data_IF_593355912830
#
_entry.id   IF_593355912830
#
_cell.length_a   1.000
_cell.length_b   1.000
_cell.length_c   1.000
_cell.angle_alpha   90.00
_cell.angle_beta   90.00
_cell.angle_gamma   90.00
#
_symmetry.space_group_name_H-M   'P 1'
#
loop_
_entity.id
_entity.type
_entity.pdbx_description
1 polymer ?
#
# COMPACT_ATOMS: atom_id res chain seq x y z
N UNK A 1 16.02 1.36 18.22
CA UNK A 1 15.92 0.13 16.91
C UNK A 1 15.88 1.16 15.69
N UNK A 2 16.65 0.47 14.76
CA UNK A 2 16.90 1.48 13.61
C UNK A 2 15.63 1.14 12.23
N UNK A 3 14.46 1.92 12.42
CA UNK A 3 13.34 1.61 11.44
C UNK A 3 13.85 1.48 9.82
N UNK A 4 14.28 0.08 9.16
CA UNK A 4 14.81 0.53 7.76
C UNK A 4 13.72 0.48 7.07
N UNK A 5 13.65 1.19 6.21
CA UNK A 5 12.74 1.65 5.18
C UNK A 5 13.39 0.23 3.99
N UNK A 6 11.86 -0.34 4.19
CA UNK A 6 12.30 -1.38 2.59
C UNK A 6 11.19 -0.21 1.65
N UNK A 7 11.80 -0.60 0.60
CA UNK A 7 10.94 -0.10 -0.76
C UNK A 7 9.78 -0.84 -1.30
N UNK A 8 9.83 -2.07 -0.82
CA UNK A 8 8.62 -3.13 -1.03
C UNK A 8 7.54 -2.83 1.04
N UNK A 9 6.89 -2.45 0.07
CA UNK A 9 5.36 -2.82 1.32
C UNK A 9 4.96 -4.43 1.49
N UNK A 10 4.40 -4.69 2.59
CA UNK A 10 3.86 -6.08 2.84
C UNK A 10 3.14 -6.85 1.74
N UNK A 11 2.41 -6.53 0.59
CA UNK A 11 1.94 -6.22 -0.57
C UNK A 11 2.14 -6.79 -2.01
N UNK A 12 3.82 -6.34 -1.69
CA UNK A 12 4.59 -6.39 -2.58
C UNK A 12 4.87 -7.61 -3.92
N UNK A 13 4.26 -9.00 -2.81
CA UNK A 13 4.81 -10.11 -3.48
C UNK A 13 3.19 -10.21 -4.19
N UNK A 14 1.92 -10.35 -3.50
CA UNK A 14 1.07 -10.00 -3.85
C UNK A 14 0.45 -9.35 -5.00
N UNK A 15 1.17 -8.58 -5.24
CA UNK A 15 1.40 -7.77 -6.82
C UNK A 15 2.34 -8.14 -7.51
N UNK A 16 3.52 -8.69 -7.41
CA UNK A 16 4.16 -9.39 -8.58
C UNK A 16 3.02 -11.02 -8.31
N UNK A 17 2.80 -11.56 -8.01
CA UNK A 17 1.48 -12.76 -8.15
C UNK A 17 0.59 -12.20 -9.08
N UNK A 18 -0.09 -11.17 -8.75
CA UNK A 18 -1.53 -10.70 -9.59
C UNK A 18 -0.80 -10.14 -11.17
N UNK A 19 0.57 -9.94 -11.14
CA UNK A 19 0.87 -9.67 -12.22
C UNK A 19 1.44 -10.82 -13.08
N UNK A 20 1.28 -11.67 -12.82
CA UNK A 20 1.78 -12.91 -13.43
C UNK A 20 0.57 -13.41 -13.88
N UNK A 21 -0.71 -13.54 -13.49
CA UNK A 21 -1.58 -14.24 -13.60
C UNK A 21 -2.21 -13.04 -14.56
N UNK A 22 -2.34 -11.64 -14.25
CA UNK A 22 -2.86 -10.85 -15.06
C UNK A 22 -2.12 -11.02 -16.85
N UNK A 23 -1.04 -11.50 -16.78
CA UNK A 23 -0.33 -11.46 -17.65
C UNK A 23 -0.77 -12.96 -18.83
N UNK A 24 -0.48 -13.87 -17.89
CA UNK A 24 -1.19 -15.15 -17.79
C UNK A 24 -2.63 -15.28 -18.75
N UNK A 25 -3.59 -14.41 -18.17
CA UNK A 25 -5.01 -14.48 -18.95
C UNK A 25 -5.16 -14.14 -20.20
N UNK A 26 -4.09 -12.34 -20.02
CA UNK A 26 -3.85 -11.58 -21.26
C UNK A 26 -3.30 -12.55 -22.21
N UNK A 27 -2.52 -13.52 -22.51
CA UNK A 27 -2.25 -15.41 -23.58
C UNK A 27 -3.01 -15.83 -23.69
N UNK A 28 -4.46 -16.40 -22.94
CA UNK A 28 -5.24 -16.75 -23.12
C UNK A 28 -5.74 -16.82 -24.32
N UNK A 29 -6.43 -17.86 -25.20
CA UNK A 29 -7.34 -17.39 -26.24
C UNK A 29 -8.82 -17.24 -25.83
N UNK A 30 -9.34 -16.59 -26.46
CA UNK A 30 -10.43 -16.14 -26.29
C UNK A 30 -11.96 -17.51 -26.10
N UNK A 31 -11.46 -18.63 -26.85
CA UNK A 31 -12.36 -19.92 -26.27
C UNK A 31 -12.04 -20.32 -25.86
N UNK A 32 -10.72 -20.23 -25.03
CA UNK A 32 -10.44 -21.04 -23.96
C UNK A 32 -11.77 -21.14 -22.46
N UNK A 33 -12.06 -23.17 -22.46
CA UNK A 33 -12.78 -22.89 -21.81
C UNK A 33 -13.04 -22.69 -20.33
N UNK A 34 -12.08 -22.34 -19.99
CA UNK A 34 -12.51 -21.80 -18.04
C UNK A 34 -12.61 -19.79 -18.35
N UNK A 35 -12.16 -19.47 -19.56
CA UNK A 35 -11.64 -18.13 -19.60
C UNK A 35 -12.17 -17.14 -18.27
N UNK A 36 -13.79 -17.28 -19.09
CA UNK A 36 -14.76 -17.05 -17.74
C UNK A 36 -14.64 -17.09 -16.40
N UNK A 37 -14.39 -18.24 -15.96
CA UNK A 37 -14.21 -18.51 -14.58
C UNK A 37 -12.63 -17.74 -14.01
N UNK A 38 -11.51 -17.76 -15.11
CA UNK A 38 -10.34 -17.47 -14.95
C UNK A 38 -10.47 -15.90 -14.78
N UNK A 39 -11.20 -15.35 -15.37
CA UNK A 39 -11.78 -13.96 -15.34
C UNK A 39 -12.29 -13.45 -13.82
N UNK A 40 -13.37 -14.46 -13.68
CA UNK A 40 -14.19 -13.68 -12.40
C UNK A 40 -13.29 -13.75 -11.24
N UNK A 41 -12.78 -15.23 -10.94
CA UNK A 41 -11.41 -15.18 -9.88
C UNK A 41 -10.11 -13.81 -10.30
N UNK A 42 -9.95 -13.23 -11.17
CA UNK A 42 -9.27 -12.82 -11.19
C UNK A 42 -9.67 -11.21 -10.70
N UNK A 43 -11.04 -10.70 -11.36
CA UNK A 43 -11.34 -9.68 -10.77
C UNK A 43 -11.55 -9.88 -9.32
N UNK A 44 -12.07 -10.81 -8.52
CA UNK A 44 -12.40 -11.13 -7.00
C UNK A 44 -10.63 -11.04 -6.30
N UNK A 45 -9.96 -11.39 -7.05
CA UNK A 45 -8.69 -10.99 -6.38
C UNK A 45 -8.35 -9.85 -6.47
N UNK A 46 -7.99 -9.29 -7.73
CA UNK A 46 -7.45 -7.65 -7.76
C UNK A 46 -8.42 -6.63 -6.56
N UNK A 47 -10.14 -7.13 -6.65
CA UNK A 47 -10.86 -5.97 -5.71
C UNK A 47 -10.30 -6.60 -4.66
N UNK A 48 -10.22 -7.54 -4.00
CA UNK A 48 -9.95 -8.03 -2.77
C UNK A 48 -8.33 -7.47 -1.69
N UNK A 49 -7.19 -7.24 -3.32
CA UNK A 49 -6.09 -6.78 -3.43
C UNK A 49 -6.21 -5.17 -2.94
N UNK A 50 -6.72 -4.64 -3.92
CA UNK A 50 -7.07 -3.11 -3.93
C UNK A 50 -7.77 -2.70 -2.46
N UNK A 51 -8.47 -3.42 -1.65
CA UNK A 51 -9.09 -2.91 -0.64
C UNK A 51 -8.17 -2.91 0.33
N UNK A 52 -7.35 -4.16 0.63
CA UNK A 52 -6.26 -4.44 1.41
C UNK A 52 -5.46 -2.94 1.42
N UNK A 53 -5.14 -2.97 0.20
CA UNK A 53 -4.23 -2.29 0.12
C UNK A 53 -4.86 -0.22 0.36
N UNK A 54 -5.98 0.10 0.16
CA UNK A 54 -6.64 0.96 0.70
C UNK A 54 -6.52 1.07 2.30
N UNK A 55 -6.82 0.29 2.66
CA UNK A 55 -6.96 -0.24 3.88
C UNK A 55 -5.73 0.26 4.83
N UNK A 56 -4.48 -0.24 3.94
CA UNK A 56 -3.24 0.26 4.95
C UNK A 56 -2.87 1.36 4.44
N UNK A 57 -2.83 1.81 3.23
CA UNK A 57 -2.96 3.32 3.37
C UNK A 57 -3.31 4.45 3.88
N UNK A 58 -4.80 3.95 4.42
CA UNK A 58 -5.39 4.89 5.92
C UNK A 58 -5.00 4.58 7.09
N UNK A 59 -4.38 2.88 7.13
CA UNK A 59 -3.75 2.71 8.61
C UNK A 59 -2.40 3.49 8.87
N UNK A 60 -1.96 4.50 7.40
CA UNK A 60 -0.38 4.83 7.57
C UNK A 60 -0.97 6.13 7.68
N UNK A 61 -2.00 6.95 7.07
CA UNK A 61 -2.31 8.46 7.08
C UNK A 61 -3.00 8.24 8.62
N UNK A 62 -3.61 7.58 9.56
CA UNK A 62 -3.97 7.73 10.10
C UNK A 62 -2.89 8.05 11.64
N UNK A 63 -1.54 6.73 11.40
CA UNK A 63 -0.34 7.16 12.09
C UNK A 63 0.41 8.08 11.92
N UNK A 64 0.35 8.73 10.89
CA UNK A 64 1.10 9.72 10.86
C UNK A 64 0.09 10.84 11.22
N UNK A 65 -0.84 11.25 11.28
CA UNK A 65 -1.62 12.12 11.98
C UNK A 65 -1.53 11.85 13.44
N UNK A 66 -1.59 10.90 14.50
CA UNK A 66 -1.26 10.97 15.40
C UNK A 66 0.16 11.24 15.67
N UNK A 67 1.01 11.07 15.22
CA UNK A 67 2.90 11.43 15.16
C UNK A 67 2.87 12.47 15.18
N UNK A 68 1.65 13.31 14.09
CA UNK A 68 2.10 15.06 14.10
C UNK A 68 1.31 15.90 15.43
N UNK A 69 0.17 14.98 15.77
CA UNK A 69 -0.37 15.38 16.99
C UNK A 69 0.61 15.51 18.22
N UNK A 70 0.96 14.15 18.53
CA UNK A 70 2.50 14.25 19.55
C UNK A 70 3.51 15.28 19.29
N UNK A 71 3.95 15.67 18.38
CA UNK A 71 4.98 16.58 18.26
C UNK A 71 4.30 18.02 18.87
N UNK A 72 2.72 18.28 18.47
CA UNK A 72 2.23 19.51 18.46
C UNK A 72 1.75 19.56 19.75
N UNK A 73 2.07 18.91 20.96
CA UNK A 73 1.63 18.75 21.75
C UNK A 73 2.78 20.00 23.06
N UNK A 74 2.08 20.45 23.33
CA UNK A 74 3.03 21.92 24.42
C UNK A 74 3.89 20.75 25.63
N UNK A 75 5.29 21.11 25.71
CA UNK A 75 5.93 20.34 26.76
C UNK A 75 5.63 21.44 28.41
N UNK A 76 5.68 20.35 29.04
CA UNK A 76 5.46 21.52 30.48
C UNK A 76 7.08 21.46 31.12
N UNK A 77 8.13 20.98 30.55
CA UNK A 77 9.56 20.29 31.20
C UNK A 77 10.81 21.37 31.06
N UNK A 78 11.41 21.12 32.27
CA UNK A 78 12.83 21.51 31.90
C UNK A 78 13.87 21.00 31.42
N UNK A 79 14.89 21.59 31.29
CA UNK A 79 15.90 21.16 30.42
C UNK A 79 16.92 19.63 30.26
N UNK A 80 16.29 19.27 30.75
CA UNK A 80 16.24 17.20 30.80
C UNK A 80 15.16 16.63 30.08
N UNK A 81 14.02 17.49 30.01
CA UNK A 81 13.03 17.43 29.63
C UNK A 81 13.35 17.42 27.87
N UNK A 82 14.05 18.55 27.68
CA UNK A 82 13.95 18.91 26.58
C UNK A 82 15.29 18.23 25.68
N UNK A 83 16.19 17.34 26.33
CA UNK A 83 16.93 16.73 25.28
C UNK A 83 16.21 15.41 25.31
N UNK A 84 15.45 14.82 26.25
CA UNK A 84 14.46 13.37 25.95
C UNK A 84 13.40 13.94 24.80
N UNK A 85 13.25 14.86 24.96
CA UNK A 85 11.93 15.37 23.75
C UNK A 85 12.54 15.49 22.72
N UNK A 86 13.71 16.46 22.08
CA UNK A 86 14.40 16.18 20.97
C UNK A 86 14.86 14.92 20.43
N UNK A 87 15.29 13.87 21.45
CA UNK A 87 15.38 12.57 20.80
C UNK A 87 14.23 11.79 20.29
N UNK A 88 13.47 12.34 21.68
CA UNK A 88 12.11 11.55 20.78
C UNK A 88 11.49 12.50 19.32
N UNK A 89 11.71 13.51 19.37
CA UNK A 89 11.19 14.20 17.95
C UNK A 89 12.05 13.88 16.79
N UNK A 90 13.14 13.62 17.05
CA UNK A 90 13.75 12.80 16.07
C UNK A 90 13.31 11.29 15.44
N UNK A 91 12.96 10.40 16.37
CA UNK A 91 12.56 9.06 16.05
C UNK A 91 11.27 9.21 15.87
N UNK A 92 10.19 10.29 16.27
CA UNK A 92 8.66 10.46 15.24
C UNK A 92 8.95 10.73 13.82
N UNK A 93 9.73 11.52 13.51
CA UNK A 93 10.15 12.37 12.26
C UNK A 93 10.79 10.96 11.74
N UNK A 94 11.72 10.65 11.93
CA UNK A 94 12.04 9.32 10.80
C UNK A 94 10.65 8.46 10.69
N UNK A 95 10.17 8.00 11.49
CA UNK A 95 8.91 7.05 11.49
C UNK A 95 7.79 7.77 10.60
N UNK A 96 7.41 9.32 10.33
CA UNK A 96 6.18 9.91 9.59
C UNK A 96 7.44 9.53 8.52
N UNK A 97 8.51 10.20 8.24
CA UNK A 97 9.57 9.45 7.11
C UNK A 97 8.97 8.59 6.37
N UNK A 98 9.14 7.08 7.07
CA UNK A 98 9.28 5.93 6.68
C UNK A 98 7.75 5.45 6.26
N UNK A 99 6.48 5.85 6.91
CA UNK A 99 5.34 5.98 6.33
C UNK A 99 5.22 6.60 5.17
N UNK A 100 5.35 7.79 4.93
CA UNK A 100 5.56 8.65 4.20
C UNK A 100 5.70 7.79 2.79
N UNK A 101 6.81 7.63 2.85
CA UNK A 101 7.68 6.48 1.45
C UNK A 101 6.87 5.45 1.49
N UNK A 102 6.27 4.53 2.19
CA UNK A 102 5.52 3.35 2.27
C UNK A 102 3.73 3.58 1.50
N UNK A 103 3.46 4.96 1.84
CA UNK A 103 2.25 5.23 1.18
C UNK A 103 2.19 5.96 -0.03
N UNK A 104 3.84 6.23 -0.55
CA UNK A 104 4.10 6.37 -2.12
C UNK A 104 3.86 5.23 -2.91
N UNK A 105 4.77 4.23 -2.28
CA UNK A 105 4.43 3.30 -3.11
C UNK A 105 3.26 2.27 -2.67
N UNK A 106 2.66 2.17 -1.76
CA UNK A 106 1.06 1.69 -1.77
C UNK A 106 0.32 2.34 -2.93
N UNK A 107 0.50 3.90 -3.15
CA UNK A 107 -0.38 4.56 -3.91
C UNK A 107 0.21 4.43 -5.42
N UNK A 108 1.20 3.64 -5.85
CA UNK A 108 1.64 2.96 -7.19
C UNK A 108 0.94 1.66 -7.11
N UNK A 109 1.03 0.99 -6.38
CA UNK A 109 0.57 -0.37 -6.34
C UNK A 109 -1.33 -0.40 -6.55
N UNK A 110 -1.60 0.57 -5.48
CA UNK A 110 -2.90 0.79 -5.78
C UNK A 110 -3.59 1.20 -7.27
N UNK A 111 -2.84 2.41 -7.97
CA UNK A 111 -3.04 2.67 -9.24
C UNK A 111 -2.69 1.33 -9.95
N UNK A 112 -1.71 0.82 -10.21
CA UNK A 112 -1.03 -0.56 -10.90
C UNK A 112 -2.78 -1.96 -11.12
N UNK A 113 -3.50 -1.98 -9.78
CA UNK A 113 -4.22 -2.74 -9.90
C UNK A 113 -5.45 -2.23 -9.84
N UNK A 114 -5.74 -0.98 -10.14
CA UNK A 114 -6.96 -0.21 -10.43
C UNK A 114 -6.71 0.06 -12.34
N UNK A 115 -5.74 -0.16 -12.65
CA UNK A 115 -5.87 -0.45 -14.26
C UNK A 115 -5.53 -1.68 -14.47
N UNK A 116 -5.30 -2.89 -13.86
CA UNK A 116 -5.77 -4.09 -14.40
C UNK A 116 -6.93 -4.43 -14.39
N UNK A 117 -7.52 -4.05 -13.06
CA UNK A 117 -9.14 -4.02 -12.96
C UNK A 117 -9.89 -3.37 -14.03
N UNK A 118 -9.23 -2.27 -14.44
CA UNK A 118 -9.99 -1.26 -15.40
C UNK A 118 -9.51 -2.41 -16.98
N UNK A 119 -8.59 -2.91 -17.16
CA UNK A 119 -8.37 -3.84 -18.18
C UNK A 119 -9.70 -4.91 -18.42
N UNK A 120 -9.03 -5.79 -16.94
CA UNK A 120 -10.27 -6.52 -16.83
C UNK A 120 -11.89 -6.38 -17.44
N UNK A 121 -12.39 -5.13 -17.56
CA UNK A 121 -13.59 -4.86 -18.19
C UNK A 121 -14.18 -4.40 -19.04
N UNK A 122 -12.77 -4.51 -19.77
CA UNK A 122 -12.49 -3.88 -21.08
C UNK A 122 -12.29 -5.09 -22.22
N UNK A 123 -11.84 -6.31 -21.51
CA UNK A 123 -11.64 -7.37 -22.13
C UNK A 123 -12.56 -7.88 -22.76
N UNK A 124 -12.84 -7.88 -24.53
CA UNK A 124 -14.00 -8.44 -25.14
C UNK A 124 -14.63 -9.35 -24.58
N UNK A 125 -15.96 -9.97 -24.44
CA UNK A 125 -16.70 -11.11 -24.63
C UNK A 125 -16.95 -11.67 -25.60
N UNK A 126 -17.07 -12.57 -26.04
CA UNK A 126 -17.63 -13.12 -27.04
C UNK A 126 -19.43 -13.49 -26.74
#
# INVERSE_FOLDING_TARGET
MSICYSPRHRFSEDIDSERVEMESFSSLRLDHPNRREIHANLQGRLRYLLDCLRSEYTSFEGRIHELKEEISSPSAGGGRMEVMRDNMLGEILAEIEVLSRQQESLSTSMNTVSIWGGELRQARWP
#
